data_IF_084804719748
#
_entry.id   IF_084804719748
#
_cell.length_a   1.000
_cell.length_b   1.000
_cell.length_c   1.000
_cell.angle_alpha   90.00
_cell.angle_beta   90.00
_cell.angle_gamma   90.00
#
_symmetry.space_group_name_H-M   'P 1'
#
loop_
_entity.id
_entity.type
_entity.pdbx_description
1 polymer ?
#
# COMPACT_ATOMS: atom_id res chain seq x y z
N UNK A 1 -3.45 -21.52 -9.33
CA UNK A 1 -1.56 -20.78 -8.74
C UNK A 1 -0.73 -21.85 -8.60
N UNK A 2 0.54 -21.64 -8.98
CA UNK A 2 1.18 -22.98 -8.56
C UNK A 2 2.03 -22.08 -7.03
N UNK A 3 1.66 -23.49 -6.64
CA UNK A 3 1.81 -23.57 -4.58
C UNK A 3 3.48 -22.83 -4.51
N UNK A 4 3.74 -22.05 -4.10
CA UNK A 4 5.19 -20.88 -3.91
C UNK A 4 5.99 -22.31 -2.95
N UNK A 5 6.37 -23.16 -3.40
CA UNK A 5 7.21 -23.62 -2.01
C UNK A 5 8.47 -23.50 -1.51
N UNK A 6 7.99 -22.83 -0.56
CA UNK A 6 9.11 -21.88 0.54
C UNK A 6 10.09 -22.95 1.28
N UNK A 7 11.27 -22.77 0.77
CA UNK A 7 12.14 -23.65 1.62
C UNK A 7 12.50 -23.38 2.88
N UNK A 8 13.42 -24.44 3.91
CA UNK A 8 12.95 -24.15 5.13
C UNK A 8 14.29 -22.92 5.12
N UNK A 9 15.20 -22.75 4.31
CA UNK A 9 16.14 -21.68 4.11
C UNK A 9 15.68 -20.01 4.38
N UNK A 10 14.78 -20.59 3.22
CA UNK A 10 13.76 -18.61 3.35
C UNK A 10 12.71 -18.88 4.28
N UNK A 11 12.35 -19.91 5.13
CA UNK A 11 11.59 -19.41 6.56
C UNK A 11 12.57 -19.01 7.31
N UNK A 12 13.77 -19.52 7.03
CA UNK A 12 14.84 -18.86 8.27
C UNK A 12 14.94 -17.05 8.39
N UNK A 13 15.60 -17.01 7.21
CA UNK A 13 15.60 -15.86 6.06
C UNK A 13 14.35 -14.60 6.50
N UNK A 14 13.16 -15.25 6.40
CA UNK A 14 11.98 -14.42 6.69
C UNK A 14 12.06 -14.43 8.44
N UNK A 15 12.61 -15.27 9.43
CA UNK A 15 12.51 -14.44 10.84
C UNK A 15 13.77 -14.03 11.09
N UNK A 16 14.80 -13.76 10.51
CA UNK A 16 16.16 -12.81 10.89
C UNK A 16 15.85 -11.73 9.95
N UNK A 17 15.85 -11.64 9.02
CA UNK A 17 15.49 -10.44 7.96
C UNK A 17 14.51 -10.52 7.35
N UNK A 18 13.48 -9.93 7.38
CA UNK A 18 12.28 -10.30 6.62
C UNK A 18 12.16 -9.62 5.59
N UNK A 19 12.71 -8.37 5.66
CA UNK A 19 12.76 -7.58 4.39
C UNK A 19 13.97 -7.85 3.18
N UNK A 20 15.03 -8.67 3.43
CA UNK A 20 15.50 -8.93 2.43
C UNK A 20 15.13 -9.75 1.62
N UNK A 21 14.27 -11.15 2.71
CA UNK A 21 13.54 -11.99 2.34
C UNK A 21 12.43 -11.88 1.28
N UNK A 22 11.89 -10.81 1.50
CA UNK A 22 10.86 -10.46 0.49
C UNK A 22 11.40 -10.21 -0.65
N UNK A 23 12.12 -9.19 -0.81
CA UNK A 23 13.18 -8.44 -1.74
C UNK A 23 13.69 -9.73 -2.70
N UNK A 24 14.25 -10.18 -2.29
CA UNK A 24 14.81 -12.24 -2.47
C UNK A 24 13.58 -12.54 -3.55
N UNK A 25 12.00 -12.36 -2.79
CA UNK A 25 10.90 -13.40 -3.37
C UNK A 25 10.24 -12.97 -4.16
N UNK A 26 10.74 -11.32 -4.74
CA UNK A 26 10.00 -10.81 -5.67
C UNK A 26 11.24 -10.63 -6.80
N UNK A 27 12.37 -10.54 -6.37
CA UNK A 27 13.19 -11.43 -7.47
C UNK A 27 12.57 -12.22 -8.41
N UNK A 28 12.60 -13.34 -7.64
CA UNK A 28 12.88 -14.41 -8.14
C UNK A 28 11.27 -14.76 -8.73
N UNK A 29 10.05 -13.87 -8.46
CA UNK A 29 8.83 -13.83 -9.22
C UNK A 29 8.86 -13.01 -10.24
N UNK A 30 10.22 -12.10 -10.43
CA UNK A 30 10.15 -11.42 -12.09
C UNK A 30 9.69 -9.90 -10.84
N UNK A 31 9.00 -9.76 -9.72
CA UNK A 31 8.65 -8.58 -9.49
C UNK A 31 9.73 -7.26 -8.53
N UNK A 32 10.81 -7.82 -9.26
CA UNK A 32 11.94 -6.83 -8.96
C UNK A 32 12.02 -6.27 -10.31
N UNK A 33 10.75 -5.12 -9.89
CA UNK A 33 10.38 -4.14 -11.20
C UNK A 33 10.71 -3.17 -10.42
N UNK A 34 11.90 -2.03 -11.16
CA UNK A 34 12.13 -0.47 -10.26
C UNK A 34 10.95 -0.09 -9.82
N UNK A 35 10.30 -0.29 -10.33
CA UNK A 35 8.54 0.52 -9.72
C UNK A 35 7.90 0.15 -8.34
N UNK A 36 8.95 -1.15 -8.31
CA UNK A 36 8.01 -1.73 -6.65
C UNK A 36 9.51 -1.35 -5.69
N UNK A 37 10.54 -1.00 -6.59
CA UNK A 37 11.44 -0.59 -5.40
C UNK A 37 11.45 1.11 -5.04
N UNK A 38 11.02 2.20 -6.41
CA UNK A 38 10.39 2.97 -5.88
C UNK A 38 9.33 3.08 -4.77
N UNK A 39 8.07 2.62 -4.80
CA UNK A 39 7.18 2.23 -4.28
C UNK A 39 7.58 1.83 -2.69
N UNK A 40 8.36 0.76 -2.90
CA UNK A 40 8.71 1.10 -1.28
C UNK A 40 9.11 1.63 -0.74
N UNK A 41 10.67 2.26 -1.67
CA UNK A 41 10.91 3.23 -0.94
C UNK A 41 9.97 4.40 -0.46
N UNK A 42 9.11 4.68 -1.25
CA UNK A 42 7.85 6.13 -0.67
C UNK A 42 7.28 5.44 0.43
N UNK A 43 6.46 3.99 0.77
CA UNK A 43 5.72 3.59 1.24
C UNK A 43 6.79 3.48 3.05
N UNK A 44 7.79 2.85 2.40
CA UNK A 44 8.35 3.23 3.73
C UNK A 44 8.87 4.32 4.64
N UNK A 45 8.32 5.41 3.81
CA UNK A 45 8.98 7.21 4.71
C UNK A 45 7.55 7.21 5.21
N UNK A 46 6.16 6.64 4.95
CA UNK A 46 5.03 7.19 5.17
C UNK A 46 4.84 6.04 6.92
N UNK A 47 4.46 6.73 7.85
CA UNK A 47 4.39 6.43 8.81
C UNK A 47 2.00 5.76 8.85
N UNK A 48 1.73 6.27 8.51
CA UNK A 48 -0.21 6.17 8.26
C UNK A 48 -0.08 6.80 7.04
N UNK A 49 -0.92 5.66 6.01
CA UNK A 49 -1.82 5.36 5.10
C UNK A 49 -3.49 4.97 5.22
N UNK A 50 -3.95 6.18 5.22
CA UNK A 50 -5.80 6.46 5.00
C UNK A 50 -6.04 5.41 3.88
N UNK A 51 -7.53 5.14 3.33
CA UNK A 51 -7.87 4.90 2.50
C UNK A 51 -9.55 5.52 2.50
N UNK A 52 -9.67 6.34 1.36
CA UNK A 52 -11.61 7.13 1.74
C UNK A 52 -11.62 6.31 0.02
N UNK A 53 -13.36 6.43 0.04
CA UNK A 53 -13.99 6.23 -1.07
C UNK A 53 -13.64 8.29 -1.91
N UNK A 54 -13.64 8.02 -3.03
CA UNK A 54 -13.76 8.89 -3.68
C UNK A 54 -15.27 9.08 -4.00
N UNK A 55 -15.22 10.94 -3.30
CA UNK A 55 -16.47 11.84 -3.16
C UNK A 55 -17.59 12.05 -4.36
N UNK A 56 -16.57 11.91 -5.54
CA UNK A 56 -17.00 12.27 -6.99
C UNK A 56 -17.95 11.58 -7.98
N UNK A 57 -18.64 11.19 -7.06
CA UNK A 57 -19.53 10.05 -8.19
C UNK A 57 -19.43 9.10 -8.74
N UNK A 58 -17.89 9.08 -9.24
CA UNK A 58 -17.45 7.47 -10.01
C UNK A 58 -16.86 7.15 -8.40
N UNK A 59 -16.82 5.56 -8.82
CA UNK A 59 -16.49 4.73 -7.74
C UNK A 59 -15.04 4.78 -7.70
N UNK A 60 -14.43 5.02 -6.62
CA UNK A 60 -12.69 5.49 -6.58
C UNK A 60 -12.55 5.60 -5.45
N UNK A 61 -11.29 5.34 -4.39
CA UNK A 61 -10.55 5.93 -3.77
C UNK A 61 -9.36 6.99 -3.80
N UNK A 62 -9.26 7.25 -2.38
CA UNK A 62 -8.27 8.30 -2.21
C UNK A 62 -6.91 7.25 -1.49
N UNK A 63 -6.37 7.23 -1.71
CA UNK A 63 -4.54 6.98 -0.55
C UNK A 63 -4.02 8.56 -0.30
N UNK A 64 -4.59 8.56 1.10
CA UNK A 64 -3.56 9.45 2.08
C UNK A 64 -2.30 8.98 2.36
N UNK A 65 -1.56 9.21 1.93
CA UNK A 65 0.09 9.24 2.79
C UNK A 65 0.40 9.77 3.79
N UNK A 66 -0.04 11.37 3.98
CA UNK A 66 0.51 11.93 4.88
C UNK A 66 -0.66 13.18 5.11
N UNK A 67 -0.12 14.03 6.12
CA UNK A 67 -1.43 15.81 6.04
C UNK A 67 -1.31 16.19 4.65
N UNK A 68 -0.28 16.12 3.75
CA UNK A 68 0.13 16.72 2.76
C UNK A 68 0.16 16.23 1.08
N UNK A 69 -0.49 14.98 1.09
CA UNK A 69 0.03 13.96 0.02
C UNK A 69 -1.11 13.24 -0.04
N UNK A 70 -1.79 13.05 -0.64
CA UNK A 70 -3.31 12.67 -1.64
C UNK A 70 -2.85 11.96 -3.04
N UNK A 71 -3.02 10.52 -3.25
CA UNK A 71 -3.09 9.65 -4.61
C UNK A 71 -4.90 9.26 -4.79
N UNK A 72 -4.83 10.27 -5.82
CA UNK A 72 -6.84 9.99 -6.43
C UNK A 72 -6.92 8.73 -7.49
N UNK A 73 -7.76 7.93 -7.37
CA UNK A 73 -8.08 6.87 -8.05
C UNK A 73 -9.39 6.85 -8.40
N UNK A 74 -9.63 6.39 -9.94
CA UNK A 74 -11.35 5.64 -10.43
C UNK A 74 -11.50 4.82 -10.99
N UNK A 75 -12.70 4.28 -10.41
CA UNK A 75 -12.70 2.41 -11.10
C UNK A 75 -13.12 3.06 -13.14
N UNK A 76 -12.46 2.45 -13.67
CA UNK A 76 -12.59 2.28 -14.94
C UNK A 76 -12.77 0.70 -15.40
N UNK A 77 -14.25 0.17 -15.74
CA UNK A 77 -14.59 -0.97 -15.86
C UNK A 77 -14.05 -1.67 -14.96
N UNK A 78 -13.25 -3.09 -14.84
CA UNK A 78 -12.77 -4.13 -14.08
C UNK A 78 -11.66 -3.33 -12.99
N UNK A 79 -10.91 -2.56 -13.21
CA UNK A 79 -9.86 -2.12 -12.24
C UNK A 79 -9.58 -0.35 -11.93
N UNK A 80 -9.04 -0.21 -11.39
CA UNK A 80 -8.89 1.33 -10.83
C UNK A 80 -7.53 1.91 -11.91
N UNK A 81 -7.87 3.29 -11.95
CA UNK A 81 -6.93 4.20 -12.57
C UNK A 81 -6.46 5.42 -11.87
N UNK A 82 -5.19 5.70 -12.60
CA UNK A 82 -4.52 6.70 -11.37
C UNK A 82 -5.12 7.96 -11.67
N UNK A 83 -5.69 9.16 -10.98
CA UNK A 83 -6.22 10.27 -11.64
C UNK A 83 -5.21 11.08 -11.25
N UNK A 84 -4.21 11.02 -10.62
CA UNK A 84 -3.62 12.28 -10.53
C UNK A 84 -3.44 12.37 -8.55
N UNK A 85 -2.88 13.39 -8.05
CA UNK A 85 -2.56 13.56 -6.70
C UNK A 85 -2.52 15.10 -6.36
N UNK A 86 -3.06 15.28 -5.36
CA UNK A 86 -2.97 16.72 -4.29
C UNK A 86 -1.74 16.80 -4.05
N UNK A 87 -0.88 17.80 -3.78
CA UNK A 87 -0.33 18.24 -2.26
C UNK A 87 -0.81 19.27 -2.06
N UNK A 88 -1.27 19.20 -1.00
CA UNK A 88 -2.49 20.21 -0.01
C UNK A 88 -2.47 19.46 1.47
N UNK A 89 -2.39 20.93 2.31
CA UNK A 89 -2.65 20.19 3.79
C UNK A 89 -4.50 19.85 3.50
N UNK A 90 -4.27 18.34 4.18
CA UNK A 90 -5.58 17.83 4.08
C UNK A 90 -5.99 18.46 5.32
N UNK A 91 -7.19 18.98 5.50
CA UNK A 91 -7.50 19.44 7.17
C UNK A 91 -8.01 18.29 8.11
N UNK A 92 -8.76 17.14 6.68
CA UNK A 92 -8.96 15.85 7.76
C UNK A 92 -8.44 14.93 8.31
N UNK A 93 -7.21 14.99 8.87
CA UNK A 93 -6.15 14.88 9.29
C UNK A 93 -6.39 13.46 10.70
N UNK A 94 -7.60 13.87 10.97
CA UNK A 94 -7.90 12.86 12.16
C UNK A 94 -9.25 11.63 12.16
N UNK A 95 -9.25 11.35 10.77
CA UNK A 95 -10.28 10.59 10.54
C UNK A 95 -9.36 8.90 10.78
N UNK A 96 -9.50 9.02 11.80
CA UNK A 96 -9.38 6.82 12.23
C UNK A 96 -10.32 6.48 11.94
N UNK A 97 -11.19 5.75 11.11
CA UNK A 97 -12.38 5.17 11.27
C UNK A 97 -11.82 3.51 11.93
N UNK A 98 -10.87 3.10 12.17
CA UNK A 98 -10.41 2.41 13.12
C UNK A 98 -9.81 1.84 14.09
N UNK A 99 -9.72 3.79 15.00
CA UNK A 99 -8.66 3.36 16.36
C UNK A 99 -10.12 2.70 17.30
N UNK A 100 -11.50 3.42 16.72
CA UNK A 100 -12.65 2.80 17.74
C UNK A 100 -13.04 1.61 17.47
N UNK A 101 -12.21 0.98 16.58
CA UNK A 101 -12.31 -0.85 15.98
C UNK A 101 -11.91 -1.38 17.69
N UNK A 102 -10.47 -0.92 18.37
CA UNK A 102 -10.75 -1.80 19.45
C UNK A 102 -11.72 -1.45 20.45
N UNK A 103 -12.79 -1.57 20.78
CA UNK A 103 -13.88 -2.70 21.68
C UNK A 103 -15.04 -3.04 21.25
N UNK A 104 -15.06 -4.26 21.16
CA UNK A 104 -16.09 -4.94 21.31
C UNK A 104 -16.24 -6.51 20.72
N UNK A 105 -15.90 -7.28 21.93
CA UNK A 105 -15.86 -8.81 22.05
C UNK A 105 -14.39 -9.70 21.67
#
# INVERSE_FOLDING_TARGET
MNEIKISWFTKLMFKLWPGMAMMSMAKKMGIADPLFDEAQELFSKVRRIDVLPSASGLRGFILVLDRKTALYFYQNGDHFIYDGFEMGRYEKGDITIFDNAKHNG
#
